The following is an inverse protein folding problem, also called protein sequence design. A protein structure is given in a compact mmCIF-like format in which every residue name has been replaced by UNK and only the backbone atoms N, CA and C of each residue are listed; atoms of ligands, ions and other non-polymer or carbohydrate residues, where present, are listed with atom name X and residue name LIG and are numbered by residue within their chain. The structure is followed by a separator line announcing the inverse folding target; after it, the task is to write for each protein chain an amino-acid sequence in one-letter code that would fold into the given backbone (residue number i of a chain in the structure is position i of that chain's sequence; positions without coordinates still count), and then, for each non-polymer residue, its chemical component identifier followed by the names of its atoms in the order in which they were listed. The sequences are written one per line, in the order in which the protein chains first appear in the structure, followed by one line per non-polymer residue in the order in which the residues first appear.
data_IF_577043575276
#
_entry.id   IF_577043575276
#
_cell.length_a   1.000
_cell.length_b   1.000
_cell.length_c   1.000
_cell.angle_alpha   90.00
_cell.angle_beta   90.00
_cell.angle_gamma   90.00
#
_symmetry.space_group_name_H-M   'P 1'
#
loop_
_entity.id
_entity.type
_entity.pdbx_description
1 polymer ?
#
# COMPACT_ATOMS: atom_id res chain seq x y z
N UNK A 1 -14.56 -93.55 -11.45
CA UNK A 1 -14.50 -92.97 -12.81
C UNK A 1 -14.48 -91.92 -12.46
N UNK A 2 -13.46 -90.91 -12.42
CA UNK A 2 -13.01 -89.50 -11.79
C UNK A 2 -13.67 -88.86 -13.51
N UNK A 3 -14.64 -87.46 -12.91
CA UNK A 3 -14.81 -86.80 -14.04
C UNK A 3 -14.18 -85.72 -13.83
N UNK A 4 -13.68 -84.66 -14.64
CA UNK A 4 -12.96 -83.42 -14.78
C UNK A 4 -13.91 -82.39 -14.39
N UNK A 5 -13.15 -81.83 -13.45
CA UNK A 5 -14.09 -80.33 -13.30
C UNK A 5 -13.01 -79.01 -14.45
N UNK A 6 -13.64 -78.86 -14.98
CA UNK A 6 -13.32 -78.03 -16.34
C UNK A 6 -12.72 -76.85 -15.84
N UNK A 7 -10.97 -76.54 -15.94
CA UNK A 7 -10.42 -75.33 -15.73
C UNK A 7 -11.34 -74.03 -16.25
N UNK A 8 -11.96 -74.03 -16.95
CA UNK A 8 -12.32 -73.04 -17.89
C UNK A 8 -13.45 -72.17 -17.02
N UNK A 9 -13.50 -71.65 -15.78
CA UNK A 9 -15.05 -71.38 -15.39
C UNK A 9 -14.10 -70.34 -14.26
N UNK A 10 -12.68 -70.83 -13.58
CA UNK A 10 -11.81 -69.74 -12.86
C UNK A 10 -11.22 -68.53 -13.95
N UNK A 11 -10.77 -69.00 -14.61
CA UNK A 11 -10.16 -67.63 -15.37
C UNK A 11 -10.79 -66.54 -15.83
N UNK A 12 -12.37 -67.08 -16.00
CA UNK A 12 -13.29 -65.92 -16.50
C UNK A 12 -13.57 -64.83 -15.11
N UNK A 13 -13.54 -65.31 -14.03
CA UNK A 13 -14.29 -64.80 -12.90
C UNK A 13 -12.85 -63.64 -12.49
N UNK A 14 -11.52 -64.06 -12.68
CA UNK A 14 -10.01 -63.77 -12.36
C UNK A 14 -9.59 -62.64 -13.44
N UNK A 15 -10.12 -62.65 -14.71
CA UNK A 15 -10.30 -61.67 -15.92
C UNK A 15 -11.26 -60.43 -15.43
N UNK A 16 -12.39 -60.69 -15.14
CA UNK A 16 -13.28 -60.03 -14.66
C UNK A 16 -13.09 -59.20 -13.73
N UNK A 17 -12.40 -59.61 -12.56
CA UNK A 17 -12.70 -58.92 -11.02
C UNK A 17 -10.93 -58.11 -11.24
N UNK A 18 -9.93 -58.67 -11.90
CA UNK A 18 -8.93 -57.48 -12.57
C UNK A 18 -9.07 -56.13 -13.38
N UNK A 19 -10.36 -56.83 -14.35
CA UNK A 19 -10.97 -55.44 -15.17
C UNK A 19 -11.25 -54.60 -14.49
N UNK A 20 -12.35 -54.94 -13.43
CA UNK A 20 -12.95 -53.99 -12.83
C UNK A 20 -12.08 -53.17 -11.68
N UNK A 21 -11.05 -53.81 -11.09
CA UNK A 21 -10.13 -53.32 -10.41
C UNK A 21 -9.22 -52.15 -10.90
N UNK A 22 -9.06 -52.85 -12.27
CA UNK A 22 -8.33 -51.63 -13.06
C UNK A 22 -9.07 -50.82 -13.64
N UNK A 23 -10.05 -50.97 -14.25
CA UNK A 23 -10.88 -49.60 -14.08
C UNK A 23 -11.60 -48.54 -12.80
N UNK A 24 -11.61 -48.93 -11.67
CA UNK A 24 -11.51 -48.64 -10.67
C UNK A 24 -10.75 -47.58 -10.10
N UNK A 25 -9.17 -48.05 -10.18
CA UNK A 25 -8.42 -47.27 -10.16
C UNK A 25 -7.88 -46.06 -11.15
N UNK A 26 -8.12 -46.86 -12.75
CA UNK A 26 -8.17 -45.81 -13.61
C UNK A 26 -8.75 -44.53 -13.12
N UNK A 27 -10.36 -44.86 -12.86
CA UNK A 27 -11.16 -43.71 -12.93
C UNK A 27 -10.83 -43.15 -10.94
N UNK A 28 -10.57 -43.31 -10.11
CA UNK A 28 -10.11 -42.98 -8.75
C UNK A 28 -8.75 -41.94 -9.53
N UNK A 29 -7.86 -42.30 -10.49
CA UNK A 29 -6.33 -41.69 -10.64
C UNK A 29 -6.64 -40.28 -10.97
N UNK A 30 -8.19 -40.54 -12.11
CA UNK A 30 -8.24 -39.13 -13.13
C UNK A 30 -8.74 -38.13 -12.04
N UNK A 31 -9.51 -38.83 -10.90
CA UNK A 31 -10.29 -37.85 -9.85
C UNK A 31 -9.12 -37.28 -9.09
N UNK A 32 -8.25 -37.87 -8.52
CA UNK A 32 -7.27 -37.25 -7.51
C UNK A 32 -5.73 -36.55 -8.50
N UNK A 33 -5.69 -37.10 -10.12
CA UNK A 33 -5.16 -35.92 -10.93
C UNK A 33 -6.04 -34.53 -10.40
N UNK A 34 -7.42 -34.60 -10.45
CA UNK A 34 -8.44 -33.69 -11.18
C UNK A 34 -8.15 -32.71 -9.42
N UNK A 35 -8.11 -33.57 -8.32
CA UNK A 35 -8.13 -32.60 -6.99
C UNK A 35 -6.64 -32.11 -7.10
N UNK A 36 -5.71 -32.74 -7.43
CA UNK A 36 -4.22 -31.82 -7.39
C UNK A 36 -3.99 -30.74 -8.41
N UNK A 37 -4.78 -30.68 -10.05
CA UNK A 37 -4.92 -29.65 -10.41
C UNK A 37 -5.61 -28.35 -9.92
N UNK A 38 -6.68 -28.85 -9.46
CA UNK A 38 -7.49 -28.11 -8.75
C UNK A 38 -6.64 -27.01 -7.60
N UNK A 39 -6.23 -27.83 -6.50
CA UNK A 39 -5.05 -27.54 -5.63
C UNK A 39 -3.87 -26.70 -5.64
N UNK A 40 -3.15 -26.60 -7.00
CA UNK A 40 -2.18 -26.53 -7.72
C UNK A 40 -2.72 -24.71 -7.99
N UNK A 41 -4.37 -24.78 -8.53
CA UNK A 41 -4.53 -23.46 -8.89
C UNK A 41 -4.55 -22.23 -7.33
N UNK A 42 -4.85 -22.92 -6.38
CA UNK A 42 -5.53 -22.32 -5.22
C UNK A 42 -3.93 -21.77 -4.26
N UNK A 43 -2.74 -22.12 -5.01
CA UNK A 43 -1.36 -22.06 -4.69
C UNK A 43 -0.97 -20.36 -5.38
N UNK A 44 -1.37 -19.95 -4.26
CA UNK A 44 -0.71 -18.45 -4.16
C UNK A 44 -1.57 -17.31 -5.48
N UNK A 45 -2.57 -17.15 -4.82
CA UNK A 45 -3.20 -15.95 -5.37
C UNK A 45 -2.39 -14.68 -4.39
N UNK A 46 -1.00 -14.47 -4.84
CA UNK A 46 -0.43 -12.64 -4.72
C UNK A 46 -1.66 -11.72 -5.67
N UNK A 47 -2.74 -11.20 -4.79
CA UNK A 47 -3.60 -9.99 -5.23
C UNK A 47 -1.89 -9.39 -6.31
N UNK A 48 -2.53 -9.79 -7.52
CA UNK A 48 -2.10 -8.83 -8.60
C UNK A 48 -2.63 -6.88 -8.12
N UNK A 49 -3.33 -6.62 -7.62
CA UNK A 49 -4.08 -5.51 -7.32
C UNK A 49 -3.87 -5.26 -5.81
N UNK A 50 -3.11 -5.65 -4.91
CA UNK A 50 -3.31 -5.18 -3.44
C UNK A 50 -2.12 -4.04 -3.71
N UNK A 51 -2.77 -2.84 -2.96
CA UNK A 51 -1.96 -1.55 -2.96
C UNK A 51 -0.51 -2.03 -1.91
N UNK A 52 0.21 -1.62 -1.95
CA UNK A 52 1.63 -1.67 -1.42
C UNK A 52 0.80 -0.92 0.21
N UNK A 53 1.83 -1.57 1.42
CA UNK A 53 1.57 -1.59 2.93
C UNK A 53 2.52 -0.27 2.70
N UNK A 54 2.50 0.68 4.14
CA UNK A 54 3.77 1.44 4.92
C UNK A 54 4.34 0.77 5.14
N UNK A 55 5.74 0.93 5.00
CA UNK A 55 7.19 0.61 5.34
C UNK A 55 7.19 1.42 6.76
N UNK A 56 7.02 2.50 6.74
CA UNK A 56 7.21 3.19 8.16
C UNK A 56 6.06 2.71 9.02
N UNK A 57 6.56 2.10 10.25
CA UNK A 57 5.39 2.38 11.57
C UNK A 57 4.89 3.27 11.79
N UNK A 58 3.85 3.73 12.13
CA UNK A 58 3.41 4.63 12.95
C UNK A 58 3.51 4.86 14.24
N UNK A 59 4.30 6.08 14.65
CA UNK A 59 4.42 6.58 15.83
C UNK A 59 3.81 7.84 16.45
N UNK A 60 3.73 7.96 17.21
CA UNK A 60 3.15 9.60 18.00
C UNK A 60 4.51 10.21 18.07
N UNK A 61 4.19 11.65 17.92
CA UNK A 61 4.98 12.68 17.36
C UNK A 61 5.01 13.69 18.91
N UNK A 62 6.09 13.74 19.79
CA UNK A 62 6.09 14.58 20.94
C UNK A 62 6.95 15.21 21.20
N UNK A 63 7.91 15.67 20.10
CA UNK A 63 8.68 16.27 19.96
C UNK A 63 8.80 17.40 19.58
N UNK A 64 9.93 18.84 19.74
CA UNK A 64 9.62 20.08 19.07
C UNK A 64 10.70 20.36 18.17
N UNK A 65 11.28 19.30 17.35
CA UNK A 65 12.18 19.63 16.30
C UNK A 65 11.36 20.31 14.99
N UNK A 66 9.76 20.20 14.76
CA UNK A 66 9.42 20.54 13.90
C UNK A 66 8.17 21.28 14.58
N UNK A 67 7.39 22.39 14.24
CA UNK A 67 6.03 23.15 14.68
C UNK A 67 5.29 22.95 13.83
N UNK A 68 4.06 21.65 14.71
CA UNK A 68 2.95 20.87 14.24
C UNK A 68 1.49 21.53 14.00
N UNK A 69 1.82 23.22 14.40
CA UNK A 69 0.84 23.63 14.73
C UNK A 69 -0.07 24.62 13.65
N UNK A 70 0.20 23.82 12.55
CA UNK A 70 0.00 24.67 10.83
C UNK A 70 -0.02 23.40 10.30
N UNK A 71 1.11 23.68 9.19
CA UNK A 71 1.09 22.66 7.71
C UNK A 71 2.25 23.16 7.76
N UNK A 72 3.26 22.87 6.67
CA UNK A 72 4.32 22.61 5.88
C UNK A 72 3.95 22.49 4.55
N UNK A 73 4.35 23.44 3.54
CA UNK A 73 4.60 23.54 2.46
C UNK A 73 5.79 23.96 1.45
N UNK A 74 5.88 22.97 0.28
CA UNK A 74 6.71 23.49 -0.83
C UNK A 74 6.13 24.01 -1.47
N UNK A 75 6.67 24.93 -2.43
CA UNK A 75 6.14 26.08 -3.42
C UNK A 75 7.12 25.62 -4.62
N UNK A 76 6.46 25.44 -5.76
CA UNK A 76 7.46 24.85 -7.00
C UNK A 76 6.71 25.26 -8.28
N UNK A 77 7.66 26.32 -9.39
CA UNK A 77 6.91 26.84 -10.42
C UNK A 77 6.35 25.67 -11.59
N UNK A 78 5.26 25.79 -11.89
CA UNK A 78 4.92 25.17 -13.09
C UNK A 78 4.22 26.19 -14.50
N UNK A 79 4.66 26.11 -15.40
CA UNK A 79 4.27 26.80 -16.13
C UNK A 79 4.76 28.34 -15.88
N UNK A 80 3.54 29.18 -16.15
CA UNK A 80 3.43 30.94 -15.49
C UNK A 80 2.91 30.97 -14.38
N UNK A 81 2.95 29.89 -13.14
CA UNK A 81 2.33 30.01 -12.04
C UNK A 81 2.68 28.86 -10.81
N UNK A 82 2.59 29.19 -9.53
CA UNK A 82 3.40 28.59 -8.52
C UNK A 82 2.28 27.40 -8.17
N UNK A 83 2.69 26.27 -7.75
CA UNK A 83 1.99 25.30 -7.06
C UNK A 83 2.51 25.20 -5.62
N UNK A 84 1.56 24.70 -4.37
CA UNK A 84 1.59 24.59 -3.33
C UNK A 84 1.59 23.53 -3.10
N UNK A 85 2.68 22.04 -2.37
CA UNK A 85 2.36 21.02 -2.13
C UNK A 85 1.99 21.38 -0.69
N UNK A 86 0.67 20.95 0.23
CA UNK A 86 1.00 20.86 1.41
C UNK A 86 0.88 19.35 2.43
N UNK A 87 1.08 20.00 3.38
CA UNK A 87 1.44 18.96 4.35
C UNK A 87 1.04 19.25 6.03
N UNK A 88 -0.13 18.54 6.11
CA UNK A 88 -0.36 18.41 7.64
C UNK A 88 0.25 17.31 8.52
N UNK A 89 0.74 17.87 9.25
CA UNK A 89 1.36 16.35 10.48
C UNK A 89 1.04 17.06 11.91
N UNK A 90 0.78 15.02 12.32
CA UNK A 90 -0.69 15.32 13.66
C UNK A 90 0.43 14.54 14.88
N UNK A 91 0.18 14.55 15.72
CA UNK A 91 0.91 14.40 16.88
C UNK A 91 0.74 12.59 16.96
N UNK A 92 -0.21 12.03 16.46
CA UNK A 92 -0.33 10.47 16.23
C UNK A 92 0.11 10.20 14.96
N UNK A 93 1.83 10.78 14.06
CA UNK A 93 2.58 10.32 13.43
C UNK A 93 1.49 10.11 12.13
N UNK A 94 0.34 10.70 11.67
CA UNK A 94 -0.06 10.90 10.99
C UNK A 94 0.32 11.90 9.84
N UNK A 95 0.81 11.67 8.38
CA UNK A 95 0.63 12.72 7.48
C UNK A 95 -1.08 13.04 7.14
N UNK A 96 -0.78 14.18 6.82
CA UNK A 96 -2.17 14.69 5.65
C UNK A 96 -1.74 15.18 4.22
N UNK A 97 -2.04 14.66 2.97
CA UNK A 97 -1.13 15.64 1.75
C UNK A 97 -2.14 16.38 1.08
N UNK A 98 -2.84 17.42 1.04
CA UNK A 98 -3.37 18.07 1.08
C UNK A 98 -3.58 18.63 -1.02
N UNK A 99 -3.03 17.58 -1.77
CA UNK A 99 -2.96 17.42 -3.00
C UNK A 99 -2.32 18.64 -3.67
N UNK A 100 -1.81 19.08 -5.16
CA UNK A 100 -1.18 20.16 -5.03
C UNK A 100 -2.47 20.81 -5.49
N UNK A 101 -1.74 22.29 -4.90
CA UNK A 101 -2.56 23.33 -5.19
C UNK A 101 -1.96 25.05 -5.98
N UNK A 102 -2.78 25.19 -6.73
CA UNK A 102 -2.70 26.18 -7.55
C UNK A 102 -2.48 27.57 -6.39
N UNK A 103 -0.85 28.60 -6.78
CA UNK A 103 -1.56 29.72 -5.84
C UNK A 103 -2.53 30.75 -5.49
N UNK A 104 -3.01 30.77 -6.91
CA UNK A 104 -4.20 31.54 -7.17
C UNK A 104 -5.85 30.73 -6.44
N UNK A 105 -5.62 29.56 -5.75
CA UNK A 105 -6.89 28.86 -5.44
C UNK A 105 -6.35 28.58 -3.72
N UNK A 106 -5.36 28.94 -3.37
CA UNK A 106 -4.37 28.79 -1.92
C UNK A 106 -5.44 29.40 -0.95
N UNK A 107 -6.19 30.60 -1.07
CA UNK A 107 -6.86 31.29 -0.08
C UNK A 107 -8.26 30.25 0.01
N UNK A 108 -8.83 30.20 -0.71
CA UNK A 108 -10.35 29.53 -1.01
C UNK A 108 -9.92 28.16 -0.32
N UNK A 109 -9.04 27.08 -0.59
CA UNK A 109 -8.22 25.83 -0.35
C UNK A 109 -7.98 25.80 1.05
N UNK A 110 -7.69 27.20 1.81
CA UNK A 110 -7.48 27.48 2.88
C UNK A 110 -8.81 27.75 4.11
N UNK A 111 -9.93 27.87 3.06
CA UNK A 111 -11.22 28.02 3.45
C UNK A 111 -11.69 26.64 4.10
N UNK A 112 -11.89 25.91 2.60
CA UNK A 112 -12.27 24.34 2.62
C UNK A 112 -11.58 23.73 3.50
N UNK A 113 -10.36 23.40 4.24
CA UNK A 113 -9.49 23.16 5.17
C UNK A 113 -10.58 23.46 6.91
N UNK A 114 -10.66 24.60 6.54
CA UNK A 114 -11.45 25.31 8.10
C UNK A 114 -12.75 24.70 8.27
N UNK A 115 -13.72 24.78 6.79
CA UNK A 115 -15.17 24.42 7.18
C UNK A 115 -15.48 22.98 7.01
N UNK A 116 -14.26 22.24 6.92
CA UNK A 116 -14.02 20.75 7.04
C UNK A 116 -14.78 20.33 5.82
N UNK A 117 -14.84 20.57 4.45
CA UNK A 117 -15.59 20.35 3.36
C UNK A 117 -14.63 19.63 2.64
N UNK A 118 -13.17 19.95 2.32
CA UNK A 118 -11.97 19.30 2.38
C UNK A 118 -11.91 17.90 2.53
N UNK A 119 -11.91 17.64 4.10
CA UNK A 119 -11.57 16.95 4.97
C UNK A 119 -12.78 15.62 4.53
N UNK A 120 -14.25 16.04 4.71
CA UNK A 120 -14.84 15.40 3.67
C UNK A 120 -14.62 14.39 2.18
N UNK A 121 -14.02 15.16 1.54
CA UNK A 121 -14.30 14.49 0.14
C UNK A 121 -13.05 13.52 0.34
N UNK A 122 -11.71 14.14 1.22
CA UNK A 122 -10.55 13.45 0.92
C UNK A 122 -10.32 11.65 1.89
N UNK A 123 -11.56 11.91 2.80
CA UNK A 123 -11.16 10.85 4.53
C UNK A 123 -10.91 9.76 3.60
N UNK A 124 -11.55 9.43 2.66
CA UNK A 124 -11.66 8.12 1.78
C UNK A 124 -10.45 8.07 0.90
N UNK A 125 -10.03 8.90 0.16
CA UNK A 125 -8.58 8.95 -0.81
C UNK A 125 -7.33 8.33 0.53
N UNK A 126 -6.95 7.29 -0.03
CA UNK A 126 -5.71 7.01 0.31
C UNK A 126 -4.44 7.26 0.17
N UNK A 127 -4.30 8.05 -1.24
CA UNK A 127 -3.13 8.38 -1.67
C UNK A 127 -2.77 10.14 -1.11
N UNK A 128 -4.12 10.26 -0.18
CA UNK A 128 -3.77 11.69 0.37
C UNK A 128 -3.29 11.16 2.24
N UNK A 129 -3.35 9.88 2.70
CA UNK A 129 -3.11 9.50 3.39
C UNK A 129 -1.69 9.22 3.83
N UNK A 130 -0.56 9.23 5.16
CA UNK A 130 0.39 8.43 5.14
C UNK A 130 0.91 8.55 6.69
N UNK A 131 2.12 8.06 6.81
CA UNK A 131 2.92 8.32 8.34
C UNK A 131 4.28 9.40 8.10
N UNK A 132 4.51 9.44 8.88
CA UNK A 132 5.80 10.33 9.08
C UNK A 132 6.56 10.28 10.39
N UNK A 133 7.88 9.91 10.40
CA UNK A 133 8.82 10.04 11.72
C UNK A 133 9.93 10.98 11.38
N UNK A 134 10.32 11.19 12.87
CA UNK A 134 11.56 12.36 12.87
C UNK A 134 12.52 11.64 13.58
N UNK A 135 13.48 11.41 13.29
CA UNK A 135 14.79 10.81 13.71
C UNK A 135 15.62 11.53 14.47
N UNK A 136 16.31 12.24 15.37
CA UNK A 136 17.06 13.36 15.49
C UNK A 136 16.68 14.81 14.44
N UNK A 137 17.37 14.87 13.78
CA UNK A 137 16.96 15.40 12.83
C UNK A 137 16.53 15.07 11.11
N UNK A 138 16.77 14.14 11.11
CA UNK A 138 16.12 13.30 9.51
C UNK A 138 14.27 13.57 9.99
N UNK A 139 13.40 13.46 9.03
CA UNK A 139 12.34 13.78 9.01
C UNK A 139 12.07 12.64 7.84
N UNK A 140 11.07 12.19 7.76
CA UNK A 140 10.93 10.48 6.39
C UNK A 140 9.33 11.24 6.84
N UNK A 141 8.28 10.99 5.95
CA UNK A 141 7.12 10.65 5.57
C UNK A 141 6.64 9.46 4.29
N UNK A 142 5.96 8.77 4.40
CA UNK A 142 5.46 8.27 3.43
C UNK A 142 4.19 7.60 3.13
N UNK A 143 3.76 7.61 1.84
CA UNK A 143 2.49 7.73 1.50
C UNK A 143 2.26 6.98 -0.04
N UNK A 144 0.80 6.62 0.34
CA UNK A 144 0.77 6.06 -1.43
C UNK A 144 0.75 7.13 -2.13
N UNK A 145 1.16 6.96 -3.67
CA UNK A 145 0.89 7.83 -4.90
C UNK A 145 -0.03 7.26 -5.90
N UNK A 146 -0.51 7.84 -6.92
CA UNK A 146 -1.54 7.40 -8.03
C UNK A 146 -0.97 6.83 -8.72
N UNK A 147 -1.41 5.33 -9.36
CA UNK A 147 -1.26 4.74 -10.66
C UNK A 147 -2.18 4.82 -11.76
N UNK A 148 -1.77 4.86 -12.99
CA UNK A 148 -2.33 4.38 -14.38
C UNK A 148 -3.18 3.05 -14.05
N UNK A 149 -3.73 2.58 -13.05
CA UNK A 149 -4.82 1.14 -13.45
C UNK A 149 -3.85 0.29 -12.74
N UNK A 150 -2.80 0.67 -12.05
CA UNK A 150 -2.13 -0.66 -11.09
C UNK A 150 -2.61 -0.74 -9.48
N UNK A 151 -1.88 -1.22 -8.76
CA UNK A 151 -1.83 -1.42 -7.42
C UNK A 151 -1.44 0.43 -6.71
N UNK A 152 -1.57 1.08 -5.83
CA UNK A 152 -1.02 1.95 -5.26
C UNK A 152 0.53 1.63 -4.66
N UNK A 153 1.34 2.30 -4.79
CA UNK A 153 2.74 1.98 -4.07
C UNK A 153 2.96 3.60 -3.38
N UNK A 154 3.69 2.81 -2.08
CA UNK A 154 4.39 3.69 -1.61
C UNK A 154 5.46 4.23 -1.82
N UNK A 155 5.75 5.34 -1.11
CA UNK A 155 7.22 5.88 -1.64
C UNK A 155 7.68 6.67 -0.26
N UNK A 156 8.60 6.46 0.41
CA UNK A 156 9.41 7.92 1.57
C UNK A 156 9.91 8.59 1.33
N UNK A 157 9.44 9.87 1.42
CA UNK A 157 10.57 10.52 1.10
C UNK A 157 11.35 10.87 2.67
N UNK A 158 12.76 11.68 2.36
CA UNK A 158 13.65 11.36 3.47
C UNK A 158 14.34 12.56 3.44
N UNK A 159 14.67 13.03 4.35
CA UNK A 159 15.43 14.62 4.52
C UNK A 159 15.99 15.18 5.81
N UNK A 160 16.50 16.47 6.03
CA UNK A 160 17.13 17.15 6.70
C UNK A 160 15.59 18.04 7.28
N UNK A 161 16.04 17.61 8.60
CA UNK A 161 15.23 19.49 9.62
C UNK A 161 16.24 19.97 9.86
N UNK A 162 15.89 21.72 9.16
CA UNK A 162 16.86 22.74 9.26
C UNK A 162 16.70 23.64 10.69
N UNK A 163 15.57 23.19 10.61
CA UNK A 163 14.55 24.08 11.90
C UNK A 163 13.31 23.54 12.38
N UNK A 164 12.51 24.18 13.15
CA UNK A 164 11.09 23.64 13.64
C UNK A 164 10.49 24.52 12.74
N UNK A 165 10.56 25.11 11.59
CA UNK A 165 9.59 25.77 10.82
C UNK A 165 10.48 25.52 9.31
N UNK A 166 11.55 24.77 8.80
CA UNK A 166 11.57 24.30 7.68
C UNK A 166 12.48 23.09 7.69
N UNK A 167 12.09 21.94 6.90
CA UNK A 167 12.71 20.74 6.57
C UNK A 167 13.31 20.58 5.26
N UNK A 168 13.86 19.91 4.61
CA UNK A 168 14.38 19.67 3.04
C UNK A 168 14.86 18.56 2.60
N UNK A 169 13.43 17.52 1.69
CA UNK A 169 13.68 16.32 1.20
C UNK A 169 14.36 16.57 -0.14
N UNK A 170 15.64 15.55 1.03
CA UNK A 170 16.57 15.11 -0.41
C UNK A 170 16.54 13.96 -1.28
N UNK A 171 15.76 12.79 -0.98
CA UNK A 171 15.63 11.46 -1.30
C UNK A 171 14.20 11.35 -1.20
N UNK A 172 13.34 10.28 -2.61
CA UNK A 172 12.89 9.21 -2.31
C UNK A 172 12.88 8.16 -3.18
N UNK A 173 12.42 7.30 -2.49
CA UNK A 173 12.65 5.44 -2.62
C UNK A 173 11.41 4.60 -2.29
N UNK A 174 11.08 3.74 -2.50
CA UNK A 174 10.67 2.40 -2.22
C UNK A 174 11.21 1.70 -1.37
N UNK A 175 10.73 1.36 0.08
CA UNK A 175 11.30 0.61 0.78
C UNK A 175 10.41 -0.90 0.71
N UNK A 176 11.17 -2.22 0.08
CA UNK A 176 10.62 -3.47 -0.09
C UNK A 176 11.16 -3.90 0.95
N UNK A 177 10.69 -4.70 2.22
CA UNK A 177 11.10 -5.53 3.09
C UNK A 177 12.80 -5.19 3.69
N UNK A 178 12.60 -3.60 4.02
CA UNK A 178 13.85 -3.02 4.69
C UNK A 178 15.24 -2.76 3.19
N UNK A 179 14.96 -2.82 2.08
CA UNK A 179 15.42 -3.05 1.09
C UNK A 179 14.93 -1.70 0.26
N UNK A 180 15.89 -0.55 0.39
CA UNK A 180 15.54 1.03 -1.01
C UNK A 180 15.65 0.81 -2.04
N UNK A 181 14.78 0.88 -2.66
CA UNK A 181 14.39 0.73 -4.06
C UNK A 181 13.77 1.53 -4.91
N UNK A 182 14.10 2.05 -6.17
CA UNK A 182 13.81 2.76 -7.19
C UNK A 182 14.31 4.42 -5.97
N UNK A 183 15.26 4.42 -6.01
CA UNK A 183 16.00 5.77 -5.40
C UNK A 183 15.90 7.00 -6.33
N UNK A 184 15.74 8.01 -5.91
CA UNK A 184 15.17 9.25 -6.50
C UNK A 184 15.57 10.36 -5.87
N UNK A 185 16.55 11.50 -6.55
CA UNK A 185 17.27 12.39 -5.89
C UNK A 185 16.10 13.43 -5.72
N UNK A 186 15.54 14.58 -4.53
CA UNK A 186 14.75 15.54 -4.96
C UNK A 186 15.50 16.72 -4.00
N UNK A 187 14.58 17.89 -4.56
CA UNK A 187 15.38 19.01 -4.17
C UNK A 187 14.01 19.70 -3.66
N UNK A 188 13.30 19.58 -2.18
CA UNK A 188 11.59 19.86 -1.79
C UNK A 188 11.98 20.47 -0.29
N UNK A 189 12.22 21.75 -0.53
CA UNK A 189 12.29 22.45 0.86
C UNK A 189 10.50 23.15 1.45
N UNK A 190 10.42 22.46 2.27
CA UNK A 190 9.02 22.97 2.86
C UNK A 190 9.03 23.77 3.98
N UNK A 191 8.48 24.72 3.91
CA UNK A 191 8.02 25.46 4.81
C UNK A 191 7.21 25.84 6.09
N UNK A 192 7.13 26.41 7.45
CA UNK A 192 5.77 25.90 8.04
C UNK A 192 4.94 27.52 7.96
N UNK A 193 3.42 27.28 8.02
CA UNK A 193 2.40 28.28 7.79
C UNK A 193 1.52 28.01 9.00
N UNK A 194 1.79 28.60 9.93
CA UNK A 194 0.51 28.99 10.88
C UNK A 194 -0.67 29.32 10.27
N UNK A 195 -1.07 27.78 10.83
CA UNK A 195 -2.81 27.63 10.31
C UNK A 195 -3.66 26.69 11.36
N UNK A 196 -5.08 27.56 11.33
CA UNK A 196 -5.70 26.42 12.52
C UNK A 196 -7.21 27.01 12.05
N UNK A 197 -8.12 26.32 12.06
CA UNK A 197 -8.47 24.49 12.98
C UNK A 197 -7.22 24.01 11.56
N UNK A 198 -6.47 22.87 12.11
CA UNK A 198 -6.57 21.54 10.73
C UNK A 198 -7.96 20.92 10.82
N UNK A 199 -7.31 20.30 9.78
CA UNK A 199 -8.50 19.10 8.94
C UNK A 199 -8.20 17.76 9.91
N UNK A 200 -9.39 17.10 10.05
CA UNK A 200 -9.41 16.17 10.79
C UNK A 200 -8.35 15.18 10.49
N UNK A 201 -7.68 14.25 11.27
CA UNK A 201 -6.70 13.26 11.09
C UNK A 201 -6.98 11.58 10.63
N UNK A 202 -8.30 11.31 11.47
CA UNK A 202 -9.21 10.15 11.40
C UNK A 202 -9.61 9.44 9.97
N UNK A 203 -8.84 8.00 10.12
CA UNK A 203 -8.87 7.76 7.97
C UNK A 203 -8.96 6.36 9.04
N UNK A 204 -8.86 5.56 7.57
CA UNK A 204 -9.41 3.75 8.09
C UNK A 204 -7.56 3.52 7.04
N UNK A 205 -6.62 4.26 6.83
CA UNK A 205 -5.64 3.13 5.82
C UNK A 205 -4.14 3.60 6.80
N UNK A 206 -4.23 4.55 8.42
CA UNK A 206 -3.45 4.62 8.70
C UNK A 206 -3.33 4.13 10.40
N UNK A 207 -4.54 3.35 10.49
CA UNK A 207 -4.45 2.56 11.98
C UNK A 207 -3.89 1.68 11.88
#
# INVERSE_FOLDING_TARGET
MQKIITKNQVGIGILEQEQVTHYGKLKIMNKVVFIILIFLLIGCGKSLFKNDELSLEKMDYFGDELKISGYFYYKYPVDNTNHYAILFLYNNGVVLHALTIKEEYLETREEEFKTGEFYSDIKNTIYCWGVYRVDENIFKFEKWYTSSGGPLKTYVREGTILNDTTFHITKSYRNQKGEKTEVRPKDEIYHFKKFSPKPDSTNKYTD
#
